data_IF_890321132821
#
_entry.id   IF_890321132821
#
_cell.length_a   1.000
_cell.length_b   1.000
_cell.length_c   1.000
_cell.angle_alpha   90.00
_cell.angle_beta   90.00
_cell.angle_gamma   90.00
#
_symmetry.space_group_name_H-M   'P 1'
#
loop_
_entity.id
_entity.type
_entity.pdbx_description
1 polymer ?
#
# COMPACT_ATOMS: atom_id res chain seq x y z
N UNK A 1 -18.50 18.47 -12.20
CA UNK A 1 -17.47 19.28 -13.02
C UNK A 1 -16.45 20.13 -12.15
N UNK A 2 -15.41 18.86 -11.37
CA UNK A 2 -14.52 19.56 -10.50
C UNK A 2 -13.92 18.04 -9.73
N UNK A 3 -13.48 18.07 -8.72
CA UNK A 3 -12.84 17.62 -8.08
C UNK A 3 -13.61 16.07 -7.87
N UNK A 4 -13.24 14.97 -6.76
CA UNK A 4 -13.81 14.19 -5.84
C UNK A 4 -13.06 14.37 -4.66
N UNK A 5 -13.50 14.93 -3.26
CA UNK A 5 -13.16 14.61 -2.55
C UNK A 5 -13.48 13.74 -1.71
N UNK A 6 -12.43 13.35 -1.41
CA UNK A 6 -12.28 11.82 -0.07
C UNK A 6 -11.65 12.55 1.46
N UNK A 7 -13.07 12.64 2.05
CA UNK A 7 -12.69 13.08 3.50
C UNK A 7 -12.36 12.02 4.63
N UNK A 8 -11.38 11.77 5.22
CA UNK A 8 -11.36 10.59 6.41
C UNK A 8 -11.79 10.86 7.41
N UNK A 9 -12.16 9.89 8.47
CA UNK A 9 -13.12 10.16 9.53
C UNK A 9 -12.46 9.51 10.61
N UNK A 10 -11.23 9.02 10.65
CA UNK A 10 -10.53 8.20 10.91
C UNK A 10 -10.62 6.46 11.17
N UNK A 11 -11.53 6.10 9.90
CA UNK A 11 -12.05 4.86 9.64
C UNK A 11 -10.36 3.69 10.09
N UNK A 12 -10.31 3.03 10.90
CA UNK A 12 -9.00 1.76 10.93
C UNK A 12 -9.33 0.59 9.76
N UNK A 13 -10.49 0.55 9.79
CA UNK A 13 -11.13 -0.96 9.08
C UNK A 13 -10.65 -0.93 7.54
N UNK A 14 -10.49 -0.14 6.73
CA UNK A 14 -9.95 -0.46 5.45
C UNK A 14 -8.77 -0.90 5.36
N UNK A 15 -8.58 -2.35 5.22
CA UNK A 15 -7.66 -3.22 5.76
C UNK A 15 -7.65 -4.33 4.97
N UNK A 16 -6.70 -5.17 4.44
CA UNK A 16 -6.45 -6.25 4.39
C UNK A 16 -7.38 -7.64 5.63
N UNK A 17 -7.26 -7.03 6.41
CA UNK A 17 -8.17 -7.89 7.86
C UNK A 17 -9.39 -7.98 8.01
N UNK A 18 -10.22 -6.86 7.49
CA UNK A 18 -11.33 -7.27 6.96
C UNK A 18 -12.06 -7.08 5.49
N UNK A 19 -11.31 -6.71 4.69
CA UNK A 19 -12.12 -7.25 2.91
C UNK A 19 -10.98 -7.99 2.19
N UNK A 20 -11.62 -9.19 2.17
CA UNK A 20 -11.23 -10.16 1.03
C UNK A 20 -10.65 -9.83 -0.20
N UNK A 21 -9.56 -9.80 -0.51
CA UNK A 21 -8.65 -9.20 -1.50
C UNK A 21 -8.36 -7.88 -1.40
N UNK A 22 -7.85 -7.54 -0.15
CA UNK A 22 -7.36 -6.11 0.60
C UNK A 22 -8.10 -5.04 0.47
N UNK A 23 -7.73 -3.77 0.58
CA UNK A 23 -8.26 -2.15 0.91
C UNK A 23 -9.04 -2.21 -0.92
N UNK A 24 -8.23 -2.47 -2.25
CA UNK A 24 -8.71 -2.43 -3.47
C UNK A 24 -9.75 -2.95 -3.62
N UNK A 25 -10.12 -3.95 -2.84
CA UNK A 25 -11.36 -4.70 -3.11
C UNK A 25 -12.63 -3.79 -2.59
N UNK A 26 -12.74 -2.92 -1.67
CA UNK A 26 -13.40 -1.77 -1.71
C UNK A 26 -13.10 -0.95 -2.45
N UNK A 27 -12.03 -0.10 -2.45
CA UNK A 27 -11.98 0.70 -3.59
C UNK A 27 -12.95 0.30 -4.95
N UNK A 28 -12.81 -0.39 -5.46
CA UNK A 28 -12.80 -1.40 -6.48
C UNK A 28 -14.90 -1.57 -6.52
N UNK A 29 -15.20 -1.75 -5.26
CA UNK A 29 -16.91 -1.46 -4.97
C UNK A 29 -17.48 -0.68 -5.17
N UNK A 30 -16.86 0.73 -4.49
CA UNK A 30 -16.86 2.35 -4.59
C UNK A 30 -16.45 2.92 -6.40
N UNK A 31 -16.05 1.98 -7.13
CA UNK A 31 -16.15 2.59 -8.03
C UNK A 31 -16.98 1.98 -9.21
N UNK A 32 -17.22 0.60 -9.51
CA UNK A 32 -18.41 0.23 -9.65
C UNK A 32 -19.64 1.04 -8.99
N UNK A 33 -19.87 1.07 -7.70
CA UNK A 33 -21.38 1.99 -7.11
C UNK A 33 -21.28 3.41 -7.78
N UNK A 34 -20.24 4.36 -8.22
CA UNK A 34 -19.96 5.30 -8.73
C UNK A 34 -20.13 5.48 -10.25
N UNK A 35 -19.74 4.16 -10.67
CA UNK A 35 -20.14 4.32 -12.00
C UNK A 35 -21.25 3.99 -12.23
N UNK A 36 -21.92 2.69 -11.57
CA UNK A 36 -23.66 2.80 -11.92
C UNK A 36 -24.19 3.99 -11.94
N UNK A 37 -23.74 4.80 -11.23
CA UNK A 37 -24.38 6.48 -10.38
C UNK A 37 -24.53 7.31 -11.83
N UNK A 38 -23.86 6.07 -12.40
CA UNK A 38 -23.42 7.45 -13.77
C UNK A 38 -21.62 8.71 -13.66
N UNK A 39 -21.35 8.41 -13.02
CA UNK A 39 -20.25 8.96 -13.00
C UNK A 39 -19.45 8.23 -13.94
N UNK A 40 -18.39 9.26 -14.87
CA UNK A 40 -17.61 8.22 -15.95
C UNK A 40 -16.55 9.49 -16.21
N UNK A 41 -16.00 10.43 -15.45
CA UNK A 41 -15.31 11.37 -15.45
C UNK A 41 -15.04 12.56 -14.52
N UNK A 42 -14.44 12.66 -13.86
CA UNK A 42 -13.52 13.42 -12.72
C UNK A 42 -12.61 14.03 -13.65
N UNK A 43 -13.36 15.47 -13.88
CA UNK A 43 -12.45 17.01 -14.29
C UNK A 43 -11.29 17.14 -13.86
N UNK A 44 -11.17 17.23 -12.61
CA UNK A 44 -10.15 17.74 -11.63
C UNK A 44 -9.30 16.85 -10.62
N UNK A 45 -9.18 16.68 -9.54
CA UNK A 45 -8.03 15.90 -8.58
C UNK A 45 -9.07 14.83 -7.87
N UNK A 46 -8.39 13.59 -7.28
CA UNK A 46 -8.66 13.42 -6.34
C UNK A 46 -8.15 13.57 -5.01
N UNK A 47 -9.19 14.47 -4.49
CA UNK A 47 -8.20 15.22 -3.31
C UNK A 47 -8.58 14.18 -1.87
N UNK A 48 -7.76 13.81 -1.78
CA UNK A 48 -7.72 12.98 0.04
C UNK A 48 -7.62 14.04 1.51
N UNK A 49 -8.76 14.56 2.18
CA UNK A 49 -9.13 15.41 2.90
C UNK A 49 -8.71 14.75 4.45
N UNK A 50 -8.04 14.82 4.93
CA UNK A 50 -7.53 14.20 6.06
C UNK A 50 -7.10 15.10 7.67
N UNK A 51 -8.00 16.51 7.07
CA UNK A 51 -7.78 17.31 7.88
C UNK A 51 -8.63 17.52 9.03
N UNK A 52 -9.60 16.41 9.55
CA UNK A 52 -9.63 15.85 11.03
C UNK A 52 -9.06 15.88 11.47
N UNK A 53 -7.24 14.68 11.93
CA UNK A 53 -6.52 14.77 11.98
C UNK A 53 -5.47 16.36 12.14
N UNK A 54 -4.61 16.44 13.10
CA UNK A 54 -3.63 17.11 12.73
C UNK A 54 -2.26 16.87 11.79
N UNK A 55 -1.62 17.80 11.48
CA UNK A 55 -0.35 17.23 10.27
C UNK A 55 1.07 16.53 11.11
N UNK A 56 0.26 15.99 12.51
CA UNK A 56 1.35 15.16 13.65
C UNK A 56 1.70 13.78 12.90
N UNK A 57 1.81 13.70 11.99
CA UNK A 57 1.58 11.80 11.68
C UNK A 57 2.57 10.90 12.58
N UNK A 58 3.84 11.24 13.06
CA UNK A 58 4.27 10.88 13.86
C UNK A 58 4.34 11.36 15.32
N UNK A 59 3.67 10.49 16.79
CA UNK A 59 3.91 11.67 17.73
C UNK A 59 5.67 12.14 17.86
N UNK A 60 5.62 13.05 18.80
CA UNK A 60 7.14 13.55 18.92
C UNK A 60 8.19 12.18 19.81
N UNK A 61 7.17 11.54 20.91
CA UNK A 61 7.59 10.66 21.53
C UNK A 61 8.28 9.28 20.91
N UNK A 62 7.92 9.20 20.12
CA UNK A 62 8.10 7.81 19.34
C UNK A 62 9.45 7.57 18.52
N UNK A 63 10.50 6.48 18.37
CA UNK A 63 11.51 6.60 18.17
C UNK A 63 11.53 6.76 17.05
N UNK A 64 12.15 7.58 15.99
CA UNK A 64 12.18 7.41 14.65
C UNK A 64 13.02 6.49 14.11
N UNK A 65 14.04 5.91 14.53
CA UNK A 65 14.37 4.45 14.06
C UNK A 65 13.40 3.23 13.72
N UNK A 66 12.35 3.14 14.52
CA UNK A 66 11.47 2.46 14.40
C UNK A 66 10.12 3.02 13.12
N UNK A 67 10.33 3.91 12.76
CA UNK A 67 9.43 4.42 11.74
C UNK A 67 9.40 3.40 10.58
N UNK A 68 9.76 2.55 10.10
CA UNK A 68 9.36 1.10 9.49
C UNK A 68 8.77 -0.13 9.79
N UNK A 69 8.46 0.11 11.56
CA UNK A 69 8.31 -0.97 11.89
C UNK A 69 6.60 -0.77 12.14
N UNK A 70 5.36 -1.30 11.78
CA UNK A 70 4.23 -1.39 11.61
C UNK A 70 3.33 -1.16 12.91
N UNK A 71 4.16 -0.91 14.43
CA UNK A 71 3.38 0.08 15.15
C UNK A 71 4.10 0.92 15.37
N UNK A 72 4.73 1.78 14.55
CA UNK A 72 4.87 3.27 14.58
C UNK A 72 4.58 4.16 12.88
N UNK A 73 3.20 2.76 12.08
CA UNK A 73 2.75 3.77 10.85
C UNK A 73 2.18 5.25 11.33
N UNK A 74 2.47 6.09 10.32
CA UNK A 74 1.99 6.85 10.33
C UNK A 74 0.24 7.47 10.59
N UNK A 75 0.18 8.13 11.69
CA UNK A 75 -1.29 8.50 12.13
C UNK A 75 -1.93 9.72 10.76
N UNK A 76 -3.56 9.49 10.16
CA UNK A 76 -3.64 9.82 9.20
C UNK A 76 -5.59 9.09 9.72
N UNK A 77 -6.28 10.48 9.07
CA UNK A 77 -7.53 10.36 9.07
C UNK A 77 -8.23 9.72 7.79
N UNK A 78 -7.54 9.20 6.71
CA UNK A 78 -7.46 8.64 6.33
C UNK A 78 -6.58 7.50 5.76
N UNK A 79 -6.91 6.12 6.49
CA UNK A 79 -6.31 4.99 6.90
C UNK A 79 -6.52 4.28 5.80
N UNK A 80 -5.07 3.62 5.34
CA UNK A 80 -5.29 2.34 4.16
C UNK A 80 -4.68 1.12 4.52
N UNK A 81 -4.65 0.15 4.86
CA UNK A 81 -3.96 -1.70 5.23
C UNK A 81 -2.83 -1.18 6.43
N UNK A 82 -3.99 -0.44 7.81
CA UNK A 82 -3.46 -0.36 8.91
C UNK A 82 -2.03 0.88 8.74
N UNK A 83 -2.14 1.66 7.52
CA UNK A 83 -1.25 2.24 7.10
C UNK A 83 0.32 1.95 6.95
N UNK A 84 0.44 0.22 6.33
CA UNK A 84 1.26 -0.33 6.14
C UNK A 84 1.33 -1.11 4.90
N UNK A 85 2.28 -1.03 4.18
CA UNK A 85 2.57 -2.21 3.00
C UNK A 85 2.83 -3.47 3.38
N UNK A 86 1.77 -4.52 3.29
CA UNK A 86 2.26 -6.10 3.21
C UNK A 86 2.94 -6.41 2.34
N UNK A 87 3.83 -7.21 2.32
CA UNK A 87 4.66 -7.77 1.39
C UNK A 87 5.26 -9.15 1.10
N UNK A 88 4.68 -9.66 0.29
CA UNK A 88 4.52 -10.88 0.01
C UNK A 88 5.96 -11.41 -0.90
N UNK A 89 6.71 -12.19 -0.53
CA UNK A 89 8.17 -12.79 -1.26
C UNK A 89 7.97 -14.13 -1.61
N UNK A 90 7.84 -14.84 -2.91
CA UNK A 90 7.13 -16.12 -3.05
C UNK A 90 8.90 -16.66 -4.06
N UNK A 91 9.47 -18.04 -3.81
CA UNK A 91 10.52 -18.69 -4.14
C UNK A 91 9.66 -18.74 -5.69
N UNK A 92 11.54 -19.12 -6.76
CA UNK A 92 10.69 -18.79 -7.85
C UNK A 92 10.54 -20.24 -8.24
N UNK A 93 10.57 -20.74 -9.38
CA UNK A 93 10.34 -22.50 -9.68
C UNK A 93 11.92 -23.22 -9.76
N UNK A 94 12.50 -22.09 -9.69
CA UNK A 94 14.27 -22.57 -9.51
C UNK A 94 14.98 -21.92 -8.63
N UNK A 95 16.07 -22.46 -8.31
CA UNK A 95 16.90 -22.22 -7.15
C UNK A 95 17.83 -21.40 -8.51
N UNK A 96 18.34 -20.23 -7.90
CA UNK A 96 19.19 -19.37 -8.89
C UNK A 96 18.63 -18.02 -9.73
N UNK A 97 17.27 -18.53 -9.72
CA UNK A 97 16.24 -17.05 -9.29
C UNK A 97 15.91 -16.03 -8.69
N UNK A 98 15.63 -14.83 -9.06
CA UNK A 98 14.84 -13.68 -8.20
C UNK A 98 13.46 -14.53 -7.89
N UNK A 99 12.80 -14.01 -6.59
CA UNK A 99 11.90 -14.27 -6.17
C UNK A 99 11.29 -13.29 -6.31
N UNK A 100 9.54 -13.68 -6.35
CA UNK A 100 8.60 -12.79 -7.01
C UNK A 100 8.24 -11.70 -5.70
N UNK A 101 8.43 -11.00 -5.47
CA UNK A 101 7.80 -9.62 -4.26
C UNK A 101 6.55 -8.90 -5.17
N UNK A 102 5.55 -9.45 -4.08
CA UNK A 102 4.16 -8.45 -4.27
C UNK A 102 3.97 -7.66 -3.03
N UNK A 103 3.36 -6.60 -3.51
CA UNK A 103 3.28 -5.75 -2.05
C UNK A 103 1.32 -4.81 -2.16
N UNK A 104 0.82 -5.08 -1.32
CA UNK A 104 -0.55 -4.70 -0.97
C UNK A 104 -0.87 -3.34 -0.01
N UNK A 105 -1.55 -2.07 -0.49
CA UNK A 105 -2.15 -2.03 -1.65
C UNK A 105 -0.62 -1.97 -2.51
N UNK A 106 -0.79 -1.93 -3.80
CA UNK A 106 -0.49 -1.28 -4.67
C UNK A 106 -1.05 -0.32 -5.35
N UNK A 107 0.36 1.14 -6.04
CA UNK A 107 -0.20 2.55 -6.56
C UNK A 107 1.16 2.85 -7.11
N UNK A 108 0.31 3.64 -8.07
CA UNK A 108 2.07 4.38 -9.02
C UNK A 108 2.91 4.85 -8.13
N UNK A 109 2.61 5.16 -6.25
CA UNK A 109 3.50 5.88 -5.32
C UNK A 109 4.13 5.22 -4.74
N UNK A 110 4.14 3.72 -4.81
CA UNK A 110 4.83 2.53 -4.38
C UNK A 110 6.04 2.33 -5.41
N UNK A 111 6.93 2.17 -5.32
CA UNK A 111 8.40 1.53 -6.04
C UNK A 111 8.54 0.57 -4.81
N UNK A 112 8.98 -0.44 -5.49
CA UNK A 112 10.06 -1.68 -5.13
C UNK A 112 11.08 -1.77 -6.02
N UNK A 113 12.22 -2.36 -5.00
CA UNK A 113 13.80 -2.33 -5.59
C UNK A 113 13.92 -3.50 -4.96
N UNK A 114 15.04 -4.44 -5.61
CA UNK A 114 15.12 -5.97 -5.71
C UNK A 114 14.32 -7.03 -5.76
N UNK A 115 14.84 -8.02 -5.67
CA UNK A 115 14.29 -9.28 -5.30
C UNK A 115 15.38 -10.37 -4.87
N UNK A 116 15.16 -11.05 -3.11
CA UNK A 116 15.44 -11.54 -2.54
C UNK A 116 15.96 -13.03 -4.29
N UNK A 117 17.12 -13.50 -3.98
CA UNK A 117 17.22 -14.93 -4.50
C UNK A 117 16.77 -15.90 -4.09
N UNK A 118 16.17 -16.76 -5.13
CA UNK A 118 16.26 -18.44 -4.48
C UNK A 118 16.81 -19.08 -4.38
N UNK A 119 17.21 -20.24 -3.31
CA UNK A 119 18.07 -20.78 -2.84
C UNK A 119 18.18 -22.06 -2.91
N UNK A 120 18.53 -23.06 -3.17
CA UNK A 120 19.07 -24.63 -2.98
C UNK A 120 18.92 -24.85 -1.57
N UNK A 121 19.35 -23.92 -1.00
CA UNK A 121 19.23 -24.43 0.65
C UNK A 121 17.88 -24.08 1.64
N UNK A 122 18.13 -24.15 2.62
CA UNK A 122 16.62 -24.40 4.08
C UNK A 122 16.54 -22.95 4.21
N UNK A 123 17.83 -21.97 4.05
CA UNK A 123 17.85 -20.91 4.77
C UNK A 123 17.14 -19.33 4.19
N UNK A 124 16.52 -18.98 4.80
CA UNK A 124 15.64 -17.87 4.41
C UNK A 124 15.96 -16.76 4.95
N UNK A 125 16.27 -15.57 4.85
CA UNK A 125 16.47 -14.79 5.14
C UNK A 125 15.69 -13.18 4.74
N UNK A 126 14.75 -12.85 4.61
CA UNK A 126 14.42 -11.44 3.92
C UNK A 126 14.23 -10.03 4.35
N UNK A 127 14.88 -9.25 4.08
CA UNK A 127 15.29 -7.87 4.53
C UNK A 127 14.75 -6.67 4.10
N UNK A 128 13.25 -6.32 4.53
CA UNK A 128 12.27 -5.09 3.48
C UNK A 128 13.03 -3.59 4.65
N UNK A 129 13.25 -2.84 3.82
CA UNK A 129 13.29 -1.18 3.99
C UNK A 129 12.94 -0.23 3.30
N UNK A 130 12.02 0.34 4.08
CA UNK A 130 11.07 1.62 3.19
C UNK A 130 12.86 2.70 3.61
N UNK A 131 12.51 3.22 2.42
CA UNK A 131 13.39 5.13 2.47
C UNK A 131 12.71 6.04 3.11
N UNK A 132 13.29 6.48 4.04
CA UNK A 132 12.50 7.54 5.06
C UNK A 132 11.74 8.66 3.92
N UNK A 133 10.79 9.24 4.72
CA UNK A 133 9.98 9.89 3.98
C UNK A 133 9.78 9.94 2.26
N UNK A 134 9.62 8.47 1.82
CA UNK A 134 8.92 7.80 0.99
C UNK A 134 8.44 6.62 0.86
N UNK A 135 7.75 6.56 -0.33
CA UNK A 135 7.19 5.11 -0.20
C UNK A 135 7.95 3.72 -1.00
N UNK A 136 9.12 4.06 -1.48
CA UNK A 136 10.46 3.24 -1.89
C UNK A 136 10.56 2.44 -0.95
N UNK A 137 10.89 0.89 -1.63
CA UNK A 137 11.02 -0.11 -0.10
C UNK A 137 12.05 -0.76 -1.09
N UNK A 138 12.83 -1.68 -0.53
CA UNK A 138 13.85 -2.62 -0.93
C UNK A 138 13.27 -3.37 0.01
N UNK A 139 13.64 -5.00 -1.20
CA UNK A 139 13.24 -6.34 -0.87
C UNK A 139 14.79 -6.92 -0.95
N UNK A 140 15.63 -7.71 -0.10
CA UNK A 140 16.31 -7.94 -0.14
C UNK A 140 16.98 -9.36 0.28
N UNK A 141 17.75 -10.46 0.13
CA UNK A 141 18.34 -11.18 0.80
C UNK A 141 17.94 -12.88 0.18
N UNK A 142 17.16 -13.86 0.64
CA UNK A 142 17.26 -14.86 -0.18
C UNK A 142 16.12 -15.55 0.65
N UNK A 143 15.23 -16.58 -0.41
CA UNK A 143 14.10 -17.53 0.15
C UNK A 143 14.84 -18.86 -0.10
N UNK A 144 14.54 -20.06 0.26
CA UNK A 144 14.64 -20.98 -0.02
C UNK A 144 13.54 -21.86 -0.96
N UNK A 145 14.32 -22.29 -1.94
CA UNK A 145 13.31 -22.83 -3.32
C UNK A 145 11.67 -23.42 -2.62
N UNK A 146 11.94 -24.43 -1.64
CA UNK A 146 10.60 -24.94 -1.22
C UNK A 146 10.37 -24.23 -0.02
N UNK A 147 10.49 -23.07 0.45
CA UNK A 147 10.06 -22.32 1.13
C UNK A 147 8.27 -21.87 1.12
N UNK A 148 7.37 -22.23 2.02
CA UNK A 148 6.17 -21.44 1.89
C UNK A 148 6.43 -19.97 1.60
N UNK A 149 5.14 -19.07 0.73
CA UNK A 149 5.72 -17.90 0.88
C UNK A 149 5.80 -17.02 1.76
N UNK A 150 6.61 -16.64 2.33
CA UNK A 150 7.65 -15.34 3.29
C UNK A 150 6.63 -14.12 3.06
N UNK A 151 5.89 -13.40 4.28
CA UNK A 151 5.03 -12.53 4.26
C UNK A 151 5.35 -11.50 5.76
N UNK A 152 5.90 -10.23 5.67
CA UNK A 152 6.28 -9.12 6.23
C UNK A 152 5.43 -7.73 6.26
N UNK A 153 5.70 -6.74 7.00
CA UNK A 153 5.30 -5.25 6.33
C UNK A 153 5.88 -4.56 6.90
N UNK A 154 5.66 -2.60 6.53
CA UNK A 154 6.58 -1.60 6.63
C UNK A 154 5.63 -0.78 6.30
N UNK A 155 6.38 0.22 6.83
CA UNK A 155 5.03 1.03 7.37
C UNK A 155 4.83 2.17 5.61
N UNK A 156 3.67 2.70 5.79
CA UNK A 156 3.78 3.83 4.65
C UNK A 156 4.24 5.11 4.75
N UNK A 157 4.40 5.81 4.06
CA UNK A 157 4.76 7.17 4.00
C UNK A 157 3.70 8.19 3.55
N UNK A 158 3.19 8.90 3.69
CA UNK A 158 1.86 9.95 3.41
C UNK A 158 0.50 8.69 3.16
N UNK A 159 0.04 8.16 4.11
CA UNK A 159 -1.05 7.22 4.11
C UNK A 159 -2.67 7.94 3.61
N UNK A 160 -2.30 9.43 3.57
CA UNK A 160 -3.56 9.99 2.57
C UNK A 160 -3.57 9.88 1.23
N UNK A 161 -2.45 10.16 1.14
CA UNK A 161 -1.77 10.17 -0.47
C UNK A 161 -1.96 8.61 -1.04
N UNK A 162 -1.24 7.50 -0.37
CA UNK A 162 -1.73 6.54 -0.71
C UNK A 162 -2.95 5.85 -1.27
N UNK A 163 -4.11 6.36 -0.41
CA UNK A 163 -5.07 5.78 -0.01
C UNK A 163 -5.85 6.44 -1.35
N UNK A 164 -5.53 8.13 -1.98
CA UNK A 164 -6.21 8.79 -2.91
C UNK A 164 -5.77 7.77 -4.19
N UNK A 165 -4.28 7.44 -4.36
CA UNK A 165 -3.62 6.94 -5.31
C UNK A 165 -4.21 6.08 -5.72
N UNK A 166 -4.41 4.73 -4.51
CA UNK A 166 -5.13 3.62 -4.76
C UNK A 166 -6.77 3.23 -5.25
N UNK A 167 -7.54 4.21 -4.67
CA UNK A 167 -8.73 5.07 -4.74
C UNK A 167 -8.81 5.65 -6.69
N UNK A 168 -7.70 6.21 -7.15
CA UNK A 168 -7.70 6.75 -8.23
C UNK A 168 -6.90 5.80 -9.57
N UNK A 169 -6.53 4.27 -9.24
CA UNK A 169 -6.30 3.24 -9.96
C UNK A 169 -7.65 2.56 -10.05
N UNK A 170 -8.30 2.03 -9.07
CA UNK A 170 -9.34 1.81 -8.60
C UNK A 170 -10.39 2.21 -10.18
N UNK A 171 -10.82 3.67 -9.46
CA UNK A 171 -11.65 4.79 -10.73
C UNK A 171 -11.14 4.08 -12.06
N UNK A 172 -10.28 4.20 -12.23
CA UNK A 172 -9.72 4.07 -13.72
C UNK A 172 -9.54 2.32 -14.25
N UNK A 173 -9.47 1.89 -13.37
CA UNK A 173 -10.13 0.51 -13.51
C UNK A 173 -11.29 0.25 -14.02
N UNK A 174 -12.14 0.87 -13.49
CA UNK A 174 -13.69 0.87 -13.77
C UNK A 174 -13.73 1.63 -15.01
N UNK A 175 -13.43 2.53 -15.67
CA UNK A 175 -13.29 3.18 -16.62
C UNK A 175 -14.07 4.72 -16.46
N UNK A 176 -13.69 5.07 -15.54
CA UNK A 176 -13.86 6.54 -14.91
C UNK A 176 -12.61 7.13 -15.15
N UNK A 177 -12.37 8.13 -16.17
CA UNK A 177 -11.49 8.97 -16.69
C UNK A 177 -11.45 10.07 -15.49
N UNK A 178 -10.08 10.51 -15.16
CA UNK A 178 -9.44 11.13 -14.32
C UNK A 178 -8.53 12.14 -15.06
N UNK A 179 -8.90 13.42 -14.81
CA UNK A 179 -8.02 14.37 -15.94
C UNK A 179 -7.10 15.20 -15.01
N UNK A 180 -6.84 15.20 -13.70
CA UNK A 180 -6.58 16.40 -12.87
C UNK A 180 -4.98 15.50 -12.59
#
# INVERSE_FOLDING_TARGET
DGDLTVRGTGDPNISSRFYEGGPAALFRQWARELSAKGLRRIRGDIVADDTLFDDVRLPPTWDVRQEETWYSAQVSALSINDNCLDVLVRPAAQAGRPARVEVVPSCGLIQVEGAPETVAGAETRIIVHRKPGTNRISVTGQIAFRHAPWSGNVTLDDPAMVFASTLAEALKAEGIAIQG
#
